data_IF_953504450314
#
_entry.id   IF_953504450314
#
_cell.length_a   1.000
_cell.length_b   1.000
_cell.length_c   1.000
_cell.angle_alpha   90.00
_cell.angle_beta   90.00
_cell.angle_gamma   90.00
#
_symmetry.space_group_name_H-M   'P 1'
#
loop_
_entity.id
_entity.type
_entity.pdbx_description
1 polymer ?
#
# COMPACT_ATOMS: atom_id res chain seq x y z
N UNK A 1 -10.59 -22.06 -14.60
CA UNK A 1 -11.26 -20.63 -13.83
C UNK A 1 -12.69 -20.58 -13.81
N UNK A 2 -13.22 -20.94 -14.24
CA UNK A 2 -14.92 -21.38 -13.91
C UNK A 2 -14.99 -21.98 -12.38
N UNK A 3 -14.51 -23.12 -12.35
CA UNK A 3 -15.10 -23.81 -10.95
C UNK A 3 -14.36 -23.11 -9.93
N UNK A 4 -13.28 -22.24 -9.40
CA UNK A 4 -12.54 -21.55 -8.76
C UNK A 4 -13.80 -20.18 -8.42
N UNK A 5 -14.10 -19.55 -9.43
CA UNK A 5 -14.44 -18.39 -9.35
C UNK A 5 -15.89 -17.72 -9.72
N UNK A 6 -16.83 -19.28 -9.86
CA UNK A 6 -18.15 -19.44 -10.42
C UNK A 6 -19.10 -17.74 -9.94
N UNK A 7 -18.97 -18.27 -8.72
CA UNK A 7 -20.28 -17.86 -7.53
C UNK A 7 -20.21 -15.93 -7.59
N UNK A 8 -18.83 -15.98 -8.29
CA UNK A 8 -18.24 -14.71 -7.99
C UNK A 8 -18.56 -13.92 -9.61
N UNK A 9 -18.55 -14.54 -10.88
CA UNK A 9 -18.83 -14.40 -11.88
C UNK A 9 -20.45 -14.27 -11.92
N UNK A 10 -21.37 -15.07 -11.23
CA UNK A 10 -22.60 -14.98 -11.44
C UNK A 10 -23.06 -13.91 -10.66
N UNK A 11 -22.06 -13.68 -9.21
CA UNK A 11 -22.69 -12.16 -8.77
C UNK A 11 -22.71 -11.13 -9.20
N UNK A 12 -21.56 -10.57 -10.28
CA UNK A 12 -21.52 -9.76 -11.09
C UNK A 12 -22.50 -9.97 -11.97
N UNK A 13 -22.79 -10.89 -12.76
CA UNK A 13 -23.93 -10.80 -13.81
C UNK A 13 -24.95 -10.63 -13.22
N UNK A 14 -25.43 -11.14 -12.34
CA UNK A 14 -26.77 -10.77 -11.32
C UNK A 14 -26.80 -9.12 -10.70
N UNK A 15 -25.86 -8.04 -10.93
CA UNK A 15 -25.45 -7.01 -10.37
C UNK A 15 -25.87 -6.40 -12.32
N UNK A 16 -25.63 -6.63 -12.74
CA UNK A 16 -26.40 -6.07 -13.99
C UNK A 16 -27.15 -6.99 -14.83
N UNK A 17 -28.29 -7.67 -14.07
CA UNK A 17 -29.26 -7.80 -14.27
C UNK A 17 -29.37 -9.31 -15.56
N UNK A 18 -28.24 -9.64 -15.51
CA UNK A 18 -28.44 -11.15 -16.71
C UNK A 18 -27.81 -12.18 -15.42
N UNK A 19 -27.93 -13.30 -15.72
CA UNK A 19 -27.17 -14.35 -15.71
C UNK A 19 -26.59 -15.39 -16.30
N UNK A 20 -25.69 -16.43 -15.34
CA UNK A 20 -24.70 -17.25 -15.89
C UNK A 20 -25.64 -18.58 -16.99
N UNK A 21 -26.77 -18.82 -16.65
CA UNK A 21 -27.38 -20.13 -17.45
C UNK A 21 -27.75 -19.02 -18.45
N UNK A 22 -28.38 -17.92 -18.51
CA UNK A 22 -28.38 -17.24 -20.28
C UNK A 22 -27.40 -17.46 -21.40
N UNK A 23 -26.30 -17.56 -20.80
CA UNK A 23 -25.13 -17.79 -21.93
C UNK A 23 -24.95 -18.42 -22.64
N UNK A 24 -25.09 -18.56 -24.14
CA UNK A 24 -24.94 -18.75 -25.47
C UNK A 24 -26.66 -18.77 -25.98
N UNK A 25 -27.16 -17.76 -25.55
CA UNK A 25 -28.59 -17.60 -25.85
C UNK A 25 -28.36 -16.42 -27.08
N UNK A 26 -29.06 -15.96 -28.06
CA UNK A 26 -28.99 -14.61 -28.99
C UNK A 26 -29.19 -13.72 -28.41
N UNK A 27 -29.43 -13.56 -27.32
CA UNK A 27 -29.15 -11.89 -26.77
C UNK A 27 -28.05 -12.01 -25.72
N UNK A 28 -27.62 -13.37 -25.02
CA UNK A 28 -26.40 -12.88 -24.29
C UNK A 28 -25.33 -14.43 -24.79
N UNK A 29 -24.59 -13.81 -25.79
CA UNK A 29 -23.41 -14.90 -25.84
C UNK A 29 -22.22 -15.08 -25.19
N UNK A 30 -21.09 -16.03 -25.48
CA UNK A 30 -19.94 -16.63 -25.51
C UNK A 30 -19.08 -15.50 -25.20
N UNK A 31 -19.07 -14.28 -26.21
CA UNK A 31 -18.53 -13.39 -26.76
C UNK A 31 -18.82 -12.13 -25.68
N UNK A 32 -19.99 -11.83 -25.69
CA UNK A 32 -20.07 -11.00 -24.14
C UNK A 32 -20.28 -10.92 -23.02
N UNK A 33 -19.97 -12.71 -22.23
CA UNK A 33 -19.93 -13.18 -21.44
C UNK A 33 -18.38 -12.33 -21.19
N UNK A 34 -17.30 -13.05 -22.37
CA UNK A 34 -15.88 -12.86 -22.36
C UNK A 34 -15.60 -11.25 -22.21
N UNK A 35 -16.28 -10.74 -22.50
CA UNK A 35 -16.00 -8.73 -22.65
C UNK A 35 -16.42 -8.52 -21.22
N UNK A 36 -17.80 -9.07 -20.29
CA UNK A 36 -17.98 -9.01 -18.97
C UNK A 36 -16.76 -8.84 -18.17
N UNK A 37 -16.32 -10.48 -18.57
CA UNK A 37 -15.20 -11.16 -17.57
C UNK A 37 -13.61 -10.73 -17.79
N UNK A 38 -13.79 -10.04 -19.01
CA UNK A 38 -12.23 -8.83 -19.19
C UNK A 38 -12.35 -7.58 -19.10
N UNK A 39 -13.08 -6.79 -19.10
CA UNK A 39 -14.03 -5.20 -18.47
C UNK A 39 -13.86 -5.33 -17.01
N UNK A 40 -13.92 -6.43 -16.08
CA UNK A 40 -14.51 -6.64 -14.85
C UNK A 40 -14.11 -5.24 -14.36
N UNK A 41 -15.09 -4.43 -13.38
CA UNK A 41 -14.53 -3.37 -13.07
C UNK A 41 -13.86 -3.69 -11.42
N UNK A 42 -13.02 -2.84 -10.85
CA UNK A 42 -12.00 -3.11 -10.05
C UNK A 42 -12.66 -3.63 -8.82
N UNK A 43 -14.26 -2.85 -8.51
CA UNK A 43 -15.14 -3.45 -7.22
C UNK A 43 -16.23 -4.45 -7.83
N UNK A 44 -15.60 -5.36 -8.71
CA UNK A 44 -16.67 -6.49 -9.10
C UNK A 44 -16.14 -7.84 -7.92
N UNK A 45 -17.23 -8.56 -7.61
CA UNK A 45 -16.80 -9.81 -7.14
C UNK A 45 -16.14 -10.40 -7.52
N UNK A 46 -15.96 -10.86 -8.93
CA UNK A 46 -14.55 -11.49 -10.01
C UNK A 46 -13.45 -10.48 -9.25
N UNK A 47 -13.29 -9.41 -9.37
CA UNK A 47 -11.70 -8.94 -9.01
C UNK A 47 -11.63 -9.18 -7.66
N UNK A 48 -12.61 -9.31 -6.55
CA UNK A 48 -12.22 -9.42 -5.25
C UNK A 48 -11.88 -10.58 -5.08
N UNK A 49 -12.31 -11.50 -5.68
CA UNK A 49 -11.76 -13.40 -5.33
C UNK A 49 -10.40 -13.33 -6.06
N UNK A 50 -10.38 -12.77 -7.44
CA UNK A 50 -9.25 -12.88 -7.87
C UNK A 50 -8.11 -12.09 -7.46
N UNK A 51 -8.45 -11.30 -7.12
CA UNK A 51 -7.04 -10.41 -6.61
C UNK A 51 -7.61 -10.13 -4.95
N UNK A 52 -7.81 -10.17 -3.86
CA UNK A 52 -7.94 -10.14 -2.41
C UNK A 52 -7.52 -8.77 -1.45
N UNK A 53 -6.16 -8.99 -2.62
CA UNK A 53 -4.77 -7.92 -1.66
C UNK A 53 -5.29 -6.60 -2.61
N UNK A 54 -5.66 -6.35 -3.92
CA UNK A 54 -6.02 -5.38 -4.57
C UNK A 54 -7.14 -5.03 -4.27
N UNK A 55 -8.50 -5.28 -4.01
CA UNK A 55 -9.70 -5.18 -3.82
C UNK A 55 -10.01 -4.07 -2.96
N UNK A 56 -9.26 -4.19 -1.90
CA UNK A 56 -9.62 -3.04 -0.57
C UNK A 56 -8.47 -1.97 -1.11
N UNK A 57 -7.92 -1.55 -1.51
CA UNK A 57 -6.66 -0.04 -2.01
C UNK A 57 -6.60 -0.03 -3.06
N UNK A 58 -7.29 1.07 -3.65
CA UNK A 58 -6.97 1.60 -4.78
C UNK A 58 -6.38 3.35 -4.62
N UNK A 59 -6.21 3.98 -5.43
CA UNK A 59 -6.02 4.95 -5.85
C UNK A 59 -6.78 6.00 -4.48
N UNK A 60 -7.91 5.76 -4.59
CA UNK A 60 -8.92 6.66 -3.79
C UNK A 60 -8.49 6.16 -1.94
N UNK A 61 -8.66 5.00 -1.76
CA UNK A 61 -8.72 4.58 -0.22
C UNK A 61 -6.60 5.16 -0.04
N UNK A 62 -5.72 5.40 -1.08
CA UNK A 62 -4.58 5.35 -0.59
C UNK A 62 -4.61 7.39 -0.40
N UNK A 63 -5.61 8.07 -1.48
CA UNK A 63 -5.42 9.21 -1.03
C UNK A 63 -6.46 9.58 -0.13
N UNK A 64 -7.38 9.07 0.09
CA UNK A 64 -8.35 9.15 1.87
C UNK A 64 -7.39 9.00 2.91
N UNK A 65 -6.29 7.65 3.08
CA UNK A 65 -5.46 7.31 3.93
C UNK A 65 -4.36 8.67 4.72
N UNK A 66 -3.99 9.34 3.23
CA UNK A 66 -2.98 10.51 2.93
C UNK A 66 -3.70 11.57 3.82
N UNK A 67 -5.24 11.89 3.44
CA UNK A 67 -5.99 12.60 4.06
C UNK A 67 -6.06 12.85 5.19
N UNK A 68 -6.28 11.49 5.95
CA UNK A 68 -6.64 11.01 7.26
C UNK A 68 -5.01 11.73 8.06
N UNK A 69 -4.17 11.14 7.43
CA UNK A 69 -2.67 11.35 8.26
C UNK A 69 -2.20 12.75 8.01
N UNK A 70 -2.63 13.49 6.95
CA UNK A 70 -2.26 14.82 7.35
C UNK A 70 -3.18 15.77 8.07
N UNK A 71 -4.65 15.53 8.01
CA UNK A 71 -5.59 15.80 9.48
C UNK A 71 -5.01 15.44 10.77
N UNK A 72 -4.60 14.55 11.14
CA UNK A 72 -4.43 14.36 12.54
C UNK A 72 -3.28 14.52 12.81
N UNK A 73 -2.05 15.36 11.58
CA UNK A 73 -0.85 16.25 11.58
C UNK A 73 -1.27 17.33 12.30
N UNK A 74 -2.16 17.82 11.58
CA UNK A 74 -2.27 19.45 11.13
C UNK A 74 -3.09 19.55 12.68
N UNK A 75 -3.89 18.56 13.10
CA UNK A 75 -4.58 18.81 14.77
C UNK A 75 -3.73 18.57 15.53
N UNK A 76 -3.04 17.57 15.33
CA UNK A 76 -1.49 17.37 16.53
C UNK A 76 -0.76 19.03 16.41
N UNK A 77 -0.38 19.43 15.72
CA UNK A 77 0.45 20.42 15.32
C UNK A 77 -0.24 21.57 16.18
N UNK A 78 -1.62 21.75 16.67
CA UNK A 78 -2.14 22.61 17.24
C UNK A 78 -2.12 22.84 18.66
N UNK A 79 -1.49 21.16 18.72
CA UNK A 79 -1.16 20.88 20.73
C UNK A 79 -0.31 21.45 21.53
N UNK A 80 -0.22 21.29 22.45
CA UNK A 80 1.04 21.43 23.60
C UNK A 80 1.71 20.54 23.30
N UNK A 81 1.30 19.22 22.54
CA UNK A 81 2.16 18.30 22.04
C UNK A 81 2.73 18.25 21.18
N UNK A 82 2.27 18.96 20.22
CA UNK A 82 2.64 19.80 18.99
C UNK A 82 4.12 20.36 18.91
N UNK A 83 4.19 21.36 19.90
CA UNK A 83 5.05 22.74 20.56
C UNK A 83 5.82 21.97 20.80
N UNK A 84 6.09 20.73 21.84
CA UNK A 84 7.08 19.71 22.29
C UNK A 84 7.48 18.65 21.27
N UNK A 85 6.74 18.61 20.17
CA UNK A 85 7.43 17.09 19.40
C UNK A 85 6.87 16.37 20.16
N UNK A 86 5.93 15.80 20.77
CA UNK A 86 5.49 14.55 21.25
C UNK A 86 4.63 13.95 21.08
N UNK A 87 4.34 12.86 21.31
CA UNK A 87 3.17 12.17 20.60
C UNK A 87 2.57 12.41 19.25
N UNK A 88 3.54 12.62 18.09
CA UNK A 88 3.34 12.56 17.14
C UNK A 88 2.07 11.34 16.74
N UNK A 89 0.85 11.88 15.36
CA UNK A 89 0.20 10.84 15.12
C UNK A 89 1.24 9.90 14.05
N UNK A 90 0.50 8.33 14.63
CA UNK A 90 1.19 7.41 13.36
C UNK A 90 0.25 7.51 12.22
N UNK A 91 0.98 7.43 10.90
CA UNK A 91 0.18 7.19 9.87
C UNK A 91 -1.27 6.03 9.56
N UNK A 92 -2.17 5.92 9.03
CA UNK A 92 -2.94 4.89 9.08
C UNK A 92 -2.21 3.59 8.16
N UNK A 93 -1.96 2.73 8.53
CA UNK A 93 -2.03 1.58 8.12
C UNK A 93 -2.12 1.03 6.77
N UNK A 94 -1.26 0.79 5.69
CA UNK A 94 -1.88 0.56 4.62
C UNK A 94 -0.86 -0.71 4.30
N UNK A 95 -1.14 -1.39 3.19
CA UNK A 95 -0.43 -2.32 2.28
C UNK A 95 0.32 -2.09 1.60
N UNK A 96 1.70 -2.53 1.53
CA UNK A 96 2.99 -2.27 0.91
C UNK A 96 3.80 -1.40 1.42
N UNK A 97 3.08 -0.44 2.90
CA UNK A 97 4.16 0.57 3.14
C UNK A 97 4.32 -0.29 4.58
N UNK A 98 5.53 -0.12 5.26
CA UNK A 98 5.77 -0.45 6.88
C UNK A 98 5.72 0.80 7.53
N UNK A 99 5.20 0.22 8.68
CA UNK A 99 5.11 1.08 9.71
C UNK A 99 6.73 1.95 10.17
N UNK A 100 6.62 2.94 10.02
CA UNK A 100 7.71 3.99 10.55
C UNK A 100 7.96 3.20 12.16
N UNK A 101 7.02 2.90 12.78
CA UNK A 101 7.22 2.85 14.31
C UNK A 101 7.62 1.48 14.68
N UNK A 102 7.17 0.24 13.80
CA UNK A 102 7.78 -1.00 14.14
C UNK A 102 9.69 -1.34 13.89
N UNK A 103 9.96 -0.09 13.19
CA UNK A 103 11.71 -0.42 12.73
C UNK A 103 12.53 0.07 14.15
N UNK A 104 12.16 -0.40 15.35
CA UNK A 104 12.85 -0.49 16.48
C UNK A 104 14.39 -0.21 16.14
N UNK A 105 15.03 0.62 15.81
CA UNK A 105 16.68 0.50 16.02
C UNK A 105 17.02 0.36 17.30
N UNK A 106 17.30 -0.85 18.00
CA UNK A 106 18.14 -1.08 18.90
C UNK A 106 19.40 -0.86 19.09
N UNK A 107 19.65 -0.10 20.04
CA UNK A 107 21.29 0.52 20.11
C UNK A 107 21.82 0.96 21.19
N UNK A 108 22.58 0.71 21.79
CA UNK A 108 23.07 1.29 22.67
C UNK A 108 23.51 3.09 23.10
N UNK A 109 22.99 3.99 23.55
CA UNK A 109 23.39 5.79 23.17
C UNK A 109 24.65 5.66 23.33
N UNK A 110 25.91 5.73 22.31
CA UNK A 110 27.19 6.24 22.31
C UNK A 110 27.30 7.50 22.48
N UNK A 111 28.08 7.87 23.23
CA UNK A 111 28.91 9.22 23.59
C UNK A 111 29.15 9.95 22.03
N UNK A 112 28.80 11.22 22.22
CA UNK A 112 28.84 11.84 20.61
C UNK A 112 30.34 12.02 20.37
N UNK A 113 31.44 11.79 20.85
CA UNK A 113 32.93 11.97 20.81
C UNK A 113 33.12 10.49 20.32
N UNK A 114 33.03 9.52 20.48
CA UNK A 114 33.19 8.47 20.08
C UNK A 114 32.21 7.88 18.75
N UNK A 115 31.07 8.87 18.52
CA UNK A 115 30.88 9.19 17.17
C UNK A 115 31.37 9.67 16.06
N UNK A 116 32.28 11.23 17.02
CA UNK A 116 32.88 11.68 15.56
C UNK A 116 34.10 11.04 15.20
N UNK A 117 34.60 10.52 16.40
CA UNK A 117 35.89 9.64 16.75
C UNK A 117 35.59 8.51 14.86
N UNK A 118 34.76 7.93 14.80
CA UNK A 118 34.26 6.69 13.87
C UNK A 118 33.94 7.13 12.33
N UNK A 119 33.37 8.66 12.25
CA UNK A 119 33.23 9.65 11.39
C UNK A 119 34.74 10.16 11.09
N UNK A 120 35.25 10.76 11.77
CA UNK A 120 36.96 10.66 11.20
C UNK A 120 37.77 9.58 10.69
N UNK A 121 37.61 8.51 11.10
CA UNK A 121 38.28 7.28 11.00
C UNK A 121 37.16 7.26 9.68
N UNK A 122 36.45 6.70 9.57
CA UNK A 122 35.76 6.27 8.13
C UNK A 122 35.91 7.51 6.87
N UNK A 123 36.40 8.76 6.94
CA UNK A 123 36.73 10.11 6.45
C UNK A 123 38.24 9.37 6.01
N UNK A 124 38.90 9.21 6.80
CA UNK A 124 40.51 9.21 7.30
C UNK A 124 40.94 8.25 5.80
N UNK A 125 39.86 6.55 6.09
CA UNK A 125 40.28 5.71 5.58
C UNK A 125 39.19 5.95 3.93
N UNK A 126 38.66 6.76 3.55
CA UNK A 126 38.03 7.21 2.40
C UNK A 126 38.96 8.12 1.39
N UNK A 127 39.87 9.04 1.95
CA UNK A 127 40.86 9.69 1.91
C UNK A 127 42.16 8.79 1.45
N UNK A 128 42.44 7.35 1.90
CA UNK A 128 43.85 6.38 1.78
C UNK A 128 43.43 6.20 0.50
N UNK A 129 42.07 5.56 0.53
CA UNK A 129 41.76 4.96 -0.70
C UNK A 129 41.92 5.39 -2.39
N UNK A 130 41.71 6.81 -1.87
CA UNK A 130 41.71 7.77 -3.46
C UNK A 130 43.21 8.41 -3.79
N UNK A 131 44.08 8.04 -2.59
CA UNK A 131 46.03 8.15 -3.17
C UNK A 131 46.57 7.06 -3.54
N UNK A 132 45.44 5.16 -3.85
CA UNK A 132 45.79 4.21 -4.45
C UNK A 132 45.73 4.38 -5.97
N UNK A 133 45.51 5.13 -6.18
CA UNK A 133 44.93 5.01 -7.75
C UNK A 133 44.81 5.71 -8.89
N UNK A 134 46.46 6.50 -8.74
CA UNK A 134 47.33 7.16 -9.24
C UNK A 134 48.79 6.44 -9.95
#
# INVERSE_FOLDING_TARGET
>A
MLDKHQDAIEADLIRTGLRLRDVGSAEFDWRDLLILVRQSPRDSALMAAAHPEAVRWGQSEFLLAELVDLTALLLWAKTVDGARNRNRPRSYPRPGVDDPGTRRVTGHAVPLNQVRDRLRALRTHAEGKGVNLS
#
